data_IF_904826178544
#
_entry.id   IF_904826178544
#
_cell.length_a   1.000
_cell.length_b   1.000
_cell.length_c   1.000
_cell.angle_alpha   90.00
_cell.angle_beta   90.00
_cell.angle_gamma   90.00
#
_symmetry.space_group_name_H-M   'P 1'
#
loop_
_entity.id
_entity.type
_entity.pdbx_description
1 polymer ?
#
# COMPACT_ATOMS: atom_id res chain seq x y z
N UNK A 1 -41.36 19.52 -2.21
CA UNK A 1 -40.64 19.48 -0.58
C UNK A 1 -39.65 18.54 -1.63
N UNK A 2 -38.09 19.04 -2.08
CA UNK A 2 -36.93 18.08 -2.26
C UNK A 2 -36.48 17.50 -1.15
N UNK A 3 -36.54 16.01 -1.18
CA UNK A 3 -35.76 15.19 -0.33
C UNK A 3 -34.33 15.19 -0.77
N UNK A 4 -33.93 15.69 0.48
CA UNK A 4 -32.09 15.74 0.70
C UNK A 4 -32.24 14.31 0.86
N UNK A 5 -31.58 13.64 0.29
CA UNK A 5 -30.69 11.86 0.93
C UNK A 5 -29.71 12.26 1.72
N UNK A 6 -29.85 12.40 3.42
CA UNK A 6 -28.09 12.32 3.56
C UNK A 6 -27.82 11.13 3.39
N UNK A 7 -26.30 11.43 3.52
CA UNK A 7 -25.15 10.90 2.42
C UNK A 7 -24.66 9.93 4.14
N UNK A 8 -24.03 8.59 3.16
CA UNK A 8 -23.50 7.87 4.37
C UNK A 8 -22.38 8.45 5.45
N UNK A 9 -21.87 9.74 4.84
CA UNK A 9 -20.68 10.13 5.80
C UNK A 9 -21.90 10.78 6.88
N UNK A 10 -22.61 12.01 6.31
CA UNK A 10 -23.60 12.61 7.64
C UNK A 10 -24.34 11.47 8.59
N UNK A 11 -24.97 10.45 7.94
CA UNK A 11 -25.40 9.15 8.60
C UNK A 11 -24.36 8.73 9.91
N UNK A 12 -22.95 8.40 9.55
CA UNK A 12 -21.69 8.05 10.23
C UNK A 12 -21.37 9.13 11.03
N UNK A 13 -21.73 10.27 10.55
CA UNK A 13 -21.40 11.44 11.93
C UNK A 13 -22.35 11.32 13.23
N UNK A 14 -24.33 11.27 12.63
CA UNK A 14 -24.99 11.11 13.83
C UNK A 14 -24.55 9.58 14.79
N UNK A 15 -24.46 8.77 14.23
CA UNK A 15 -24.62 7.82 14.85
C UNK A 15 -23.49 7.42 15.77
N UNK A 16 -22.08 8.13 15.44
CA UNK A 16 -20.75 8.68 16.30
C UNK A 16 -21.02 9.10 17.48
N UNK A 17 -21.52 10.66 17.08
CA UNK A 17 -22.22 11.47 17.96
C UNK A 17 -23.32 10.83 19.50
N UNK A 18 -23.87 10.05 19.40
CA UNK A 18 -24.74 9.14 19.86
C UNK A 18 -24.35 7.78 20.91
N UNK A 19 -22.66 7.38 20.03
CA UNK A 19 -22.01 6.21 20.60
C UNK A 19 -21.65 5.94 22.06
N UNK A 20 -21.44 5.08 23.11
CA UNK A 20 -20.43 5.54 23.94
C UNK A 20 -18.77 5.15 23.33
N UNK A 21 -18.34 6.06 24.06
CA UNK A 21 -16.67 6.59 24.11
C UNK A 21 -15.93 4.77 23.38
N UNK A 22 -16.17 3.97 23.78
CA UNK A 22 -15.48 2.13 23.56
C UNK A 22 -15.76 1.74 21.87
N UNK A 23 -17.02 2.12 21.29
CA UNK A 23 -17.19 2.43 20.37
C UNK A 23 -16.84 3.22 19.34
N UNK A 24 -16.48 4.44 19.45
CA UNK A 24 -15.96 5.44 18.70
C UNK A 24 -14.33 5.19 18.78
N UNK A 25 -13.55 4.44 19.42
CA UNK A 25 -12.71 3.74 19.70
C UNK A 25 -12.27 3.00 18.65
N UNK A 26 -13.26 1.96 19.18
CA UNK A 26 -12.90 0.90 18.19
C UNK A 26 -13.45 1.13 16.45
N UNK A 27 -14.39 2.05 16.00
CA UNK A 27 -14.68 2.40 14.74
C UNK A 27 -13.74 3.29 14.17
N UNK A 28 -12.85 3.93 14.97
CA UNK A 28 -11.39 4.75 14.78
C UNK A 28 -10.75 3.58 14.35
N UNK A 29 -9.88 2.57 14.68
CA UNK A 29 -9.04 1.93 15.00
C UNK A 29 -9.29 0.96 13.51
N UNK A 30 -10.75 0.43 13.23
CA UNK A 30 -11.03 0.04 11.95
C UNK A 30 -11.26 0.96 10.95
N UNK A 31 -11.37 2.46 11.21
CA UNK A 31 -10.89 3.28 9.80
C UNK A 31 -9.90 3.35 9.67
N UNK A 32 -8.81 3.81 10.58
CA UNK A 32 -7.17 3.57 10.61
C UNK A 32 -6.86 2.67 9.75
N UNK A 33 -7.28 1.34 10.28
CA UNK A 33 -6.95 0.23 9.94
C UNK A 33 -6.71 0.19 8.22
N UNK A 34 -8.44 0.51 7.53
CA UNK A 34 -8.48 0.62 6.53
C UNK A 34 -7.85 1.43 5.50
N UNK A 35 -7.82 2.85 6.21
CA UNK A 35 -6.75 3.83 5.59
C UNK A 35 -5.54 3.11 4.96
N UNK A 36 -4.88 2.69 6.29
CA UNK A 36 -3.28 1.94 6.32
C UNK A 36 -3.35 0.97 5.47
N UNK A 37 -4.22 0.04 5.09
CA UNK A 37 -4.42 -0.92 4.07
C UNK A 37 -4.06 -0.58 2.66
N UNK A 38 -5.21 0.59 2.47
CA UNK A 38 -5.17 1.20 0.71
C UNK A 38 -3.63 2.20 1.05
N UNK A 39 -3.50 2.65 1.58
CA UNK A 39 -2.05 3.10 1.38
C UNK A 39 -0.84 2.17 1.09
N UNK A 40 -0.97 1.06 1.92
CA UNK A 40 -0.16 -0.03 1.54
C UNK A 40 -0.31 -0.39 -0.05
N UNK A 41 -1.28 -0.66 -0.09
CA UNK A 41 -2.00 -1.38 -1.34
C UNK A 41 -1.69 -0.03 -2.95
N UNK A 42 -1.65 1.14 -2.40
CA UNK A 42 -1.07 1.92 -3.23
C UNK A 42 0.65 1.94 -3.81
N UNK A 43 1.32 1.50 -2.39
CA UNK A 43 2.76 1.72 -1.84
C UNK A 43 2.98 0.07 -2.87
N UNK A 44 2.58 -0.88 -2.73
CA UNK A 44 2.53 -2.11 -3.72
C UNK A 44 2.53 -2.36 -4.77
N UNK A 45 1.64 -1.60 -5.19
CA UNK A 45 1.12 -1.00 -6.73
C UNK A 45 2.52 0.09 -6.95
N UNK A 46 2.93 0.61 -6.20
CA UNK A 46 4.12 1.69 -7.07
C UNK A 46 5.65 1.44 -6.83
N UNK A 47 5.52 -0.16 -6.27
CA UNK A 47 6.92 -0.84 -6.19
C UNK A 47 6.65 -1.56 -7.63
N UNK A 48 7.82 -1.56 -8.30
CA UNK A 48 7.62 -2.33 -9.49
C UNK A 48 7.24 -3.87 -8.86
N UNK A 49 6.24 -4.71 -9.30
CA UNK A 49 5.62 -5.54 -9.21
C UNK A 49 6.63 -6.98 -9.00
N UNK A 50 6.46 -7.98 -8.76
CA UNK A 50 7.75 -8.63 -8.64
C UNK A 50 7.67 -9.32 -10.07
N UNK A 51 6.23 -9.42 -10.96
CA UNK A 51 6.44 -9.47 -12.10
C UNK A 51 6.65 -8.82 -13.24
N UNK A 52 7.05 -7.61 -13.19
CA UNK A 52 7.84 -6.70 -14.01
C UNK A 52 9.55 -6.77 -13.21
N UNK A 53 10.14 -6.63 -11.65
CA UNK A 53 11.15 -7.26 -11.57
C UNK A 53 11.99 -8.21 -12.49
N UNK A 54 10.90 -9.52 -12.63
CA UNK A 54 11.16 -10.82 -13.12
C UNK A 54 11.17 -10.49 -14.62
N UNK A 55 10.55 -9.39 -15.52
CA UNK A 55 10.26 -9.48 -16.88
C UNK A 55 11.73 -8.44 -17.01
N UNK A 56 12.32 -7.26 -16.54
CA UNK A 56 13.58 -7.07 -16.79
C UNK A 56 14.33 -7.74 -16.55
N UNK A 57 14.44 -8.50 -15.42
CA UNK A 57 15.85 -9.43 -15.03
C UNK A 57 15.77 -10.78 -16.58
N UNK A 58 14.34 -10.81 -16.86
CA UNK A 58 14.79 -11.87 -18.06
C UNK A 58 15.08 -10.89 -19.20
N UNK A 59 14.97 -9.79 -19.73
CA UNK A 59 15.15 -9.09 -21.12
C UNK A 59 17.08 -8.65 -20.62
N UNK A 60 16.80 -8.43 -19.62
CA UNK A 60 18.52 -8.50 -19.28
C UNK A 60 19.34 -9.66 -19.41
N UNK A 61 19.27 -10.74 -19.25
CA UNK A 61 20.12 -11.62 -19.54
C UNK A 61 19.82 -11.54 -20.93
N UNK A 62 18.37 -11.81 -21.46
CA UNK A 62 18.23 -12.39 -23.34
C UNK A 62 19.33 -10.74 -23.85
N UNK A 63 20.12 -9.81 -23.65
CA UNK A 63 20.50 -8.82 -24.31
C UNK A 63 21.81 -8.88 -23.68
N UNK A 64 21.92 -9.50 -22.84
CA UNK A 64 23.60 -9.86 -22.22
C UNK A 64 23.94 -8.73 -21.28
N UNK A 65 23.41 -8.31 -20.82
CA UNK A 65 22.88 -6.80 -20.10
C UNK A 65 23.19 -7.57 -18.44
N UNK A 66 24.54 -8.36 -18.10
CA UNK A 66 24.64 -9.12 -16.99
C UNK A 66 26.12 -9.41 -16.81
N UNK A 67 26.16 -8.86 -15.56
CA UNK A 67 27.83 -9.22 -14.69
C UNK A 67 27.82 -10.61 -14.11
N UNK A 68 28.83 -11.23 -14.38
CA UNK A 68 29.53 -12.53 -13.70
C UNK A 68 29.40 -12.37 -12.32
N UNK A 69 28.86 -13.17 -11.94
CA UNK A 69 28.74 -13.43 -10.19
C UNK A 69 29.96 -13.08 -9.61
N UNK A 70 31.49 -13.35 -10.52
CA UNK A 70 32.58 -12.94 -9.78
C UNK A 70 33.11 -11.98 -9.49
N UNK A 71 32.26 -10.82 -10.38
CA UNK A 71 32.71 -9.65 -10.31
C UNK A 71 31.62 -8.47 -9.82
N UNK A 72 30.64 -9.00 -8.77
CA UNK A 72 30.04 -8.55 -7.63
C UNK A 72 30.48 -8.27 -6.96
N UNK A 73 31.90 -8.77 -6.34
CA UNK A 73 32.21 -8.02 -5.09
C UNK A 73 33.72 -7.85 -5.45
N UNK A 74 34.24 -7.51 -6.71
CA UNK A 74 35.13 -6.54 -7.01
C UNK A 74 34.86 -5.22 -6.69
N UNK A 75 35.66 -4.80 -5.69
CA UNK A 75 36.06 -3.25 -5.15
C UNK A 75 34.57 -3.11 -3.96
N UNK A 76 34.45 -4.14 -3.34
CA UNK A 76 33.74 -4.29 -2.08
C UNK A 76 34.92 -4.84 -1.21
N UNK A 77 35.75 -4.32 -0.84
CA UNK A 77 36.53 -4.54 0.41
C UNK A 77 35.81 -4.57 1.68
N UNK A 78 35.83 -5.67 2.77
CA UNK A 78 35.51 -6.06 3.81
C UNK A 78 36.40 -5.57 4.80
N UNK A 79 37.03 -4.46 4.99
CA UNK A 79 37.38 -3.66 5.96
C UNK A 79 36.86 -3.26 7.18
#
# INVERSE_FOLDING_TARGET
MIYQKMTNREKLIQEINQSPDFVVEELLDFLLFIKSRRNQVEDDVRSESAAESFRQGWHDVVNGNTLPVSELWEGIDAE
#
